data_IF_716976051153
#
_entry.id   IF_716976051153
#
_cell.length_a   1.000
_cell.length_b   1.000
_cell.length_c   1.000
_cell.angle_alpha   90.00
_cell.angle_beta   90.00
_cell.angle_gamma   90.00
#
_symmetry.space_group_name_H-M   'P 1'
#
loop_
_entity.id
_entity.type
_entity.pdbx_description
1 polymer ?
#
# COMPACT_ATOMS: atom_id res chain seq x y z
N UNK A 1 -0.08 6.97 -14.07
CA UNK A 1 -0.48 5.79 -13.96
C UNK A 1 0.45 5.18 -14.05
N UNK A 2 0.18 3.54 -13.73
CA UNK A 2 1.07 2.45 -12.87
C UNK A 2 1.71 1.62 -14.16
N UNK A 3 3.37 1.17 -13.85
CA UNK A 3 3.92 -0.14 -14.74
C UNK A 3 4.51 -0.59 -14.04
N UNK A 4 4.41 -2.29 -14.11
CA UNK A 4 5.45 -3.04 -13.54
C UNK A 4 5.46 -4.61 -13.61
N UNK A 5 5.78 -5.51 -13.22
CA UNK A 5 6.04 -6.42 -13.33
C UNK A 5 6.16 -7.37 -11.90
N UNK A 6 5.56 -8.85 -12.44
CA UNK A 6 6.07 -9.74 -10.91
C UNK A 6 7.75 -9.76 -10.60
N UNK A 7 7.81 -9.76 -9.83
CA UNK A 7 9.44 -10.16 -8.47
C UNK A 7 9.42 -11.60 -8.90
N UNK A 8 10.78 -11.72 -9.77
CA UNK A 8 11.22 -13.38 -9.65
C UNK A 8 11.62 -13.33 -8.41
N UNK A 9 11.97 -15.36 -8.46
CA UNK A 9 12.59 -15.71 -7.05
C UNK A 9 13.79 -15.45 -6.57
N UNK A 10 14.81 -15.07 -7.50
CA UNK A 10 15.72 -14.76 -7.11
C UNK A 10 16.00 -13.29 -6.36
N UNK A 11 14.77 -12.18 -7.05
CA UNK A 11 14.45 -10.94 -6.33
C UNK A 11 13.74 -10.85 -4.63
N UNK A 12 12.89 -12.25 -4.76
CA UNK A 12 12.21 -12.49 -3.71
C UNK A 12 12.86 -12.85 -2.61
N UNK A 13 13.86 -13.81 -2.94
CA UNK A 13 15.18 -14.06 -1.94
C UNK A 13 16.06 -13.10 -1.81
N UNK A 14 16.67 -12.04 -2.58
CA UNK A 14 17.16 -11.52 -1.93
C UNK A 14 16.36 -9.72 -0.84
N UNK A 15 15.13 -9.40 -1.33
CA UNK A 15 14.33 -8.56 -0.79
C UNK A 15 14.45 -9.22 1.18
N UNK A 16 14.29 -10.79 0.70
CA UNK A 16 13.88 -11.16 2.08
C UNK A 16 15.28 -11.28 2.89
N UNK A 17 16.34 -11.36 2.36
CA UNK A 17 17.56 -11.63 2.37
C UNK A 17 17.95 -10.44 3.37
N UNK A 18 17.85 -8.99 2.66
CA UNK A 18 17.77 -7.39 2.66
C UNK A 18 17.63 -7.09 4.07
N UNK A 19 16.48 -7.65 4.74
CA UNK A 19 15.24 -7.08 5.59
C UNK A 19 15.22 -8.02 6.77
N UNK A 20 15.67 -9.12 6.57
CA UNK A 20 15.40 -10.42 7.75
C UNK A 20 16.61 -9.69 8.84
N UNK A 21 17.47 -8.98 8.81
CA UNK A 21 18.17 -8.35 9.88
C UNK A 21 17.79 -6.95 10.29
N UNK A 22 17.21 -6.45 9.60
CA UNK A 22 16.37 -4.90 9.72
C UNK A 22 15.73 -4.84 11.64
N UNK A 23 16.28 -3.33 12.02
CA UNK A 23 16.02 -3.44 13.96
C UNK A 23 14.33 -3.50 13.55
N UNK A 24 14.02 -2.35 12.62
CA UNK A 24 11.93 -2.24 12.38
C UNK A 24 11.53 -3.39 11.95
N UNK A 25 11.91 -4.47 11.52
CA UNK A 25 11.33 -6.18 11.42
C UNK A 25 11.39 -6.89 12.18
N UNK A 26 12.78 -6.83 13.05
CA UNK A 26 12.71 -7.60 14.41
C UNK A 26 11.54 -6.99 15.10
N UNK A 27 11.68 -5.64 15.76
CA UNK A 27 10.63 -4.99 16.30
C UNK A 27 9.33 -5.60 15.90
N UNK A 28 8.99 -5.32 14.31
CA UNK A 28 7.67 -5.62 14.37
C UNK A 28 7.41 -6.89 14.47
N UNK A 29 8.08 -8.04 13.97
CA UNK A 29 7.81 -9.20 15.01
C UNK A 29 7.48 -9.47 15.80
N UNK A 30 8.21 -8.56 17.09
CA UNK A 30 7.97 -8.93 18.63
C UNK A 30 6.40 -8.26 19.14
N UNK A 31 6.21 -7.23 18.55
CA UNK A 31 4.75 -6.85 18.36
C UNK A 31 3.98 -7.40 18.20
N UNK A 32 3.76 -8.04 16.81
CA UNK A 32 2.81 -9.10 16.60
C UNK A 32 3.15 -10.12 17.26
N UNK A 33 4.28 -11.05 17.88
CA UNK A 33 3.88 -11.65 18.59
C UNK A 33 3.54 -11.60 20.19
N UNK A 34 2.69 -10.28 20.22
CA UNK A 34 2.61 -9.86 21.53
C UNK A 34 0.71 -10.35 21.26
N UNK A 35 0.52 -10.51 20.09
CA UNK A 35 -0.86 -10.70 19.77
C UNK A 35 -1.48 -11.84 19.31
N UNK A 36 -0.30 -12.24 18.85
CA UNK A 36 -0.17 -14.18 18.34
C UNK A 36 0.75 -15.32 18.71
N UNK A 37 0.45 -16.51 18.52
CA UNK A 37 1.55 -17.47 19.29
C UNK A 37 2.21 -17.94 17.86
N UNK A 38 2.11 -17.51 16.82
CA UNK A 38 2.58 -17.70 15.26
C UNK A 38 4.09 -17.43 15.77
N UNK A 39 5.00 -18.53 15.29
CA UNK A 39 6.70 -18.29 14.75
C UNK A 39 6.66 -17.98 13.18
N UNK A 40 7.81 -17.09 13.27
CA UNK A 40 8.13 -16.10 12.05
C UNK A 40 9.08 -16.79 11.33
N UNK A 41 8.88 -17.46 10.62
CA UNK A 41 10.10 -18.23 9.62
C UNK A 41 9.30 -17.98 8.16
N UNK A 42 10.66 -17.08 7.76
CA UNK A 42 10.61 -16.02 6.84
C UNK A 42 10.68 -17.00 5.43
N UNK A 43 11.19 -18.22 5.56
CA UNK A 43 11.39 -19.06 4.59
C UNK A 43 9.99 -20.25 4.38
N UNK A 44 9.26 -20.09 5.07
CA UNK A 44 7.92 -20.84 5.19
C UNK A 44 6.21 -19.80 4.65
N UNK A 45 7.15 -18.71 4.80
CA UNK A 45 5.86 -17.48 4.66
C UNK A 45 5.15 -17.45 2.98
N UNK A 46 3.75 -17.60 2.51
CA UNK A 46 3.38 -18.12 1.67
C UNK A 46 3.73 -16.27 0.75
N UNK A 47 4.16 -15.80 -0.49
CA UNK A 47 4.01 -14.95 -0.90
C UNK A 47 2.51 -14.57 -1.37
N UNK A 48 2.12 -13.94 -1.35
CA UNK A 48 0.82 -13.57 -1.84
C UNK A 48 0.34 -12.67 -2.85
N UNK A 49 1.95 -11.27 -2.49
CA UNK A 49 1.67 -10.95 -3.54
C UNK A 49 3.25 -10.07 -3.67
N UNK A 50 3.73 -9.95 -5.32
CA UNK A 50 5.39 -9.74 -5.19
C UNK A 50 4.92 -9.09 -6.51
N UNK A 51 5.98 -7.90 -6.44
CA UNK A 51 5.71 -6.61 -7.65
C UNK A 51 6.51 -5.53 -7.10
N UNK A 52 7.59 -5.36 -8.58
CA UNK A 52 8.14 -4.19 -8.88
C UNK A 52 7.50 -3.47 -10.35
N UNK A 53 7.76 -2.02 -9.46
CA UNK A 53 6.74 -1.19 -10.42
C UNK A 53 7.27 0.36 -10.24
N UNK A 54 7.00 0.88 -11.35
CA UNK A 54 7.09 2.33 -11.47
C UNK A 54 5.86 3.07 -11.18
N UNK A 55 5.54 4.34 -10.52
CA UNK A 55 3.92 4.88 -10.17
C UNK A 55 4.68 6.10 -10.22
N UNK A 56 3.56 7.01 -10.54
CA UNK A 56 3.66 8.73 -10.60
C UNK A 56 2.83 9.19 -9.45
N UNK A 57 3.39 10.12 -9.04
CA UNK A 57 2.96 11.16 -8.25
C UNK A 57 3.40 13.06 -8.53
N UNK A 58 2.59 13.33 -9.00
CA UNK A 58 2.66 14.78 -9.72
C UNK A 58 4.04 14.78 -10.87
N UNK A 59 5.15 15.45 -10.42
CA UNK A 59 6.37 14.92 -11.35
C UNK A 59 7.30 13.86 -11.24
N UNK A 60 7.14 13.90 -9.70
CA UNK A 60 7.69 12.64 -9.14
C UNK A 60 7.16 11.11 -9.53
N UNK A 61 8.64 10.10 -10.06
CA UNK A 61 8.67 8.67 -10.12
C UNK A 61 8.83 8.22 -8.85
N UNK A 62 8.31 7.49 -8.58
CA UNK A 62 8.24 6.16 -7.59
C UNK A 62 8.97 5.06 -8.04
N UNK A 63 9.54 4.51 -7.58
CA UNK A 63 10.32 3.08 -8.51
C UNK A 63 10.17 2.67 -6.95
N UNK A 64 9.46 1.33 -6.86
CA UNK A 64 9.03 0.42 -6.06
C UNK A 64 9.47 -1.04 -5.96
N UNK A 65 9.72 -1.87 -5.02
CA UNK A 65 9.22 -3.27 -5.10
C UNK A 65 8.07 -3.19 -3.47
N UNK A 66 7.01 -4.15 -3.54
CA UNK A 66 6.30 -4.61 -2.52
C UNK A 66 6.44 -6.14 -2.60
N UNK A 67 6.31 -6.54 -1.65
CA UNK A 67 6.32 -7.79 -1.06
C UNK A 67 5.73 -8.00 0.17
N UNK A 68 4.61 -8.53 -0.18
CA UNK A 68 3.53 -9.35 0.75
C UNK A 68 3.59 -10.76 1.34
N UNK A 69 4.05 -10.98 2.25
CA UNK A 69 4.15 -12.61 2.75
C UNK A 69 3.08 -12.59 4.07
N UNK A 70 2.19 -14.22 3.95
CA UNK A 70 1.65 -14.38 5.00
C UNK A 70 2.32 -15.45 5.54
N UNK A 71 2.08 -15.32 6.40
CA UNK A 71 2.09 -16.33 7.91
C UNK A 71 1.44 -17.48 7.93
N UNK A 72 0.19 -16.42 8.18
CA UNK A 72 -0.94 -17.67 8.54
C UNK A 72 -2.13 -17.01 7.87
N UNK A 73 -3.20 -17.50 7.64
CA UNK A 73 -4.88 -17.26 7.58
C UNK A 73 -4.89 -15.85 7.84
N UNK A 74 -4.49 -15.54 9.23
CA UNK A 74 -4.99 -14.35 9.97
C UNK A 74 -3.56 -13.45 9.82
N UNK A 75 -2.38 -13.49 9.54
CA UNK A 75 -1.01 -12.68 9.73
C UNK A 75 -0.54 -12.69 8.66
N UNK A 76 -0.19 -11.32 7.97
CA UNK A 76 0.54 -10.89 6.77
C UNK A 76 1.00 -9.71 7.36
N UNK A 77 2.50 -9.40 6.25
CA UNK A 77 3.71 -8.74 6.55
C UNK A 77 3.71 -7.96 5.58
N UNK A 78 3.82 -6.82 5.25
CA UNK A 78 3.96 -6.06 3.66
C UNK A 78 5.23 -5.46 3.91
N UNK A 79 6.32 -5.71 2.97
CA UNK A 79 7.47 -4.85 2.89
C UNK A 79 7.47 -4.18 1.69
N UNK A 80 7.78 -2.66 1.87
CA UNK A 80 7.68 -1.75 0.53
C UNK A 80 8.92 -1.42 0.56
N UNK A 81 10.25 -1.33 -0.14
CA UNK A 81 11.37 -0.17 -0.56
C UNK A 81 10.93 0.26 -1.80
N UNK A 82 11.42 1.69 -1.60
CA UNK A 82 11.35 2.37 -2.61
C UNK A 82 12.32 3.35 -3.29
N UNK A 83 12.40 4.47 -4.08
CA UNK A 83 13.50 5.62 -4.18
C UNK A 83 12.64 6.36 -5.62
N UNK A 84 12.87 7.57 -5.38
CA UNK A 84 12.67 8.58 -6.24
C UNK A 84 13.44 9.03 -7.46
N UNK A 85 12.66 9.25 -8.76
CA UNK A 85 13.21 9.71 -9.87
C UNK A 85 14.41 9.77 -10.60
N UNK A 86 14.80 7.84 -9.96
CA UNK A 86 16.17 6.99 -10.41
C UNK A 86 17.18 7.26 -9.03
N UNK A 87 17.04 8.14 -8.10
CA UNK A 87 18.28 8.14 -7.41
C UNK A 87 18.05 7.88 -6.18
N UNK A 88 18.40 6.20 -6.44
CA UNK A 88 19.38 5.18 -5.28
C UNK A 88 19.40 6.09 -3.84
N UNK A 89 19.94 7.24 -3.83
CA UNK A 89 20.19 8.09 -2.39
C UNK A 89 18.95 8.44 -1.67
N UNK A 90 17.58 8.66 -2.52
CA UNK A 90 16.43 8.56 -1.67
C UNK A 90 15.84 7.29 -1.20
N UNK A 91 16.27 6.55 -1.28
CA UNK A 91 15.99 4.86 -0.76
C UNK A 91 15.37 4.62 0.47
N UNK A 92 13.86 4.87 0.66
CA UNK A 92 13.19 4.53 2.23
C UNK A 92 12.05 2.96 1.96
N UNK A 93 12.58 2.60 3.22
CA UNK A 93 11.54 1.22 3.52
C UNK A 93 10.35 1.49 4.74
N UNK A 94 9.88 0.54 4.76
CA UNK A 94 8.63 0.25 5.85
C UNK A 94 7.91 -0.94 5.81
N UNK A 95 7.89 -1.57 6.47
CA UNK A 95 7.01 -2.88 7.44
C UNK A 95 5.50 -2.68 7.53
N UNK A 96 4.39 -3.22 7.09
CA UNK A 96 3.24 -3.20 7.51
C UNK A 96 2.80 -4.75 8.12
N UNK A 97 2.43 -4.93 9.60
CA UNK A 97 2.62 -6.06 9.72
C UNK A 97 0.48 -6.18 9.53
N UNK A 98 -0.50 -6.96 9.67
CA UNK A 98 -1.73 -7.00 9.74
C UNK A 98 -2.12 -7.73 10.52
N UNK A 99 -3.05 -8.24 11.23
CA UNK A 99 -3.30 -9.39 12.11
C UNK A 99 -4.83 -8.93 12.32
N UNK A 100 -5.42 -10.28 11.47
CA UNK A 100 -6.84 -10.33 11.43
C UNK A 100 -8.03 -11.25 12.27
N UNK A 101 -8.79 -10.89 13.12
CA UNK A 101 -9.60 -12.07 14.24
C UNK A 101 -10.84 -11.96 13.90
N UNK A 102 -11.22 -12.41 14.03
CA UNK A 102 -13.10 -12.60 14.38
C UNK A 102 -13.43 -11.92 16.07
N UNK A 103 -14.02 -10.54 16.14
CA UNK A 103 -14.95 -10.40 17.28
C UNK A 103 -15.45 -11.57 17.96
N UNK A 104 -15.24 -11.38 19.44
CA UNK A 104 -15.85 -12.43 20.32
C UNK A 104 -17.19 -11.67 20.52
N UNK A 105 -17.41 -10.85 20.25
CA UNK A 105 -18.82 -10.59 21.05
C UNK A 105 -19.42 -10.20 19.96
N UNK A 106 -19.42 -9.68 18.38
CA UNK A 106 -20.31 -9.87 17.22
C UNK A 106 -19.31 -10.78 16.11
N UNK A 107 -19.24 -12.03 16.14
CA UNK A 107 -18.40 -12.88 15.14
C UNK A 107 -18.85 -12.54 13.33
N UNK A 108 -19.92 -12.00 13.03
CA UNK A 108 -19.79 -11.17 11.76
C UNK A 108 -18.56 -10.04 11.76
N UNK A 109 -17.82 -9.89 12.49
CA UNK A 109 -16.97 -9.17 12.55
C UNK A 109 -15.96 -9.09 12.52
N UNK A 110 -14.89 -8.62 11.93
CA UNK A 110 -13.63 -8.47 11.87
C UNK A 110 -12.20 -7.14 12.21
N UNK A 111 -11.65 -7.77 13.41
CA UNK A 111 -11.07 -7.21 14.16
C UNK A 111 -9.61 -7.26 13.45
N UNK A 112 -9.50 -6.12 13.33
CA UNK A 112 -8.05 -6.09 12.56
C UNK A 112 -7.14 -5.02 13.29
N UNK A 113 -5.84 -5.41 13.58
CA UNK A 113 -4.83 -4.90 14.21
C UNK A 113 -3.66 -4.82 13.16
N UNK A 114 -3.38 -3.03 12.82
CA UNK A 114 -2.29 -3.02 11.84
C UNK A 114 -1.55 -2.17 12.73
N UNK A 115 0.20 -2.64 12.57
CA UNK A 115 1.52 -2.49 13.06
C UNK A 115 2.36 -1.80 11.82
N UNK A 116 2.80 -0.88 12.21
CA UNK A 116 3.38 -0.17 11.23
C UNK A 116 4.89 0.27 12.05
N UNK A 117 5.73 -0.51 11.28
CA UNK A 117 7.44 0.20 11.60
C UNK A 117 8.34 0.52 10.14
N UNK A 118 7.86 1.90 10.39
CA UNK A 118 8.96 2.69 9.47
C UNK A 118 10.07 3.36 10.10
N UNK A 119 10.18 3.20 11.38
CA UNK A 119 11.27 3.75 12.24
C UNK A 119 11.81 2.75 12.73
N UNK A 120 12.95 2.77 13.04
CA UNK A 120 13.66 1.61 13.58
C UNK A 120 13.79 1.08 15.25
N UNK A 121 12.89 2.01 15.97
CA UNK A 121 12.64 2.39 17.41
C UNK A 121 11.46 2.03 17.64
N UNK A 122 10.02 2.33 16.83
CA UNK A 122 9.21 2.69 16.76
C UNK A 122 8.19 1.59 15.97
N UNK A 123 6.91 0.79 16.56
CA UNK A 123 6.25 0.29 16.17
C UNK A 123 5.04 0.65 16.55
N UNK A 124 4.15 1.70 15.59
CA UNK A 124 2.32 2.08 15.53
C UNK A 124 1.49 1.05 16.01
N UNK A 125 0.26 1.30 16.23
CA UNK A 125 -0.82 -0.22 16.28
C UNK A 125 -1.58 1.06 16.49
N UNK A 126 -2.61 0.72 15.12
CA UNK A 126 -4.02 0.96 14.63
C UNK A 126 -4.80 -0.08 14.96
N UNK A 127 -5.94 -0.48 15.22
CA UNK A 127 -7.01 -1.01 15.84
C UNK A 127 -8.32 -1.15 14.72
N UNK A 128 -8.82 -1.12 14.14
CA UNK A 128 -10.04 -1.48 13.22
C UNK A 128 -11.13 -2.21 13.22
N UNK A 129 -12.50 -1.99 13.03
CA UNK A 129 -13.61 -3.60 13.26
C UNK A 129 -14.11 -2.91 11.36
N UNK A 130 -14.13 -4.21 11.03
CA UNK A 130 -14.71 -4.30 9.51
C UNK A 130 -16.14 -5.43 9.24
N UNK A 131 -17.30 -4.99 8.43
CA UNK A 131 -18.06 -6.09 8.79
C UNK A 131 -17.87 -6.88 7.15
N UNK A 132 -17.99 -7.95 7.33
CA UNK A 132 -17.95 -8.95 6.42
C UNK A 132 -18.04 -8.76 4.74
N UNK A 133 -18.77 -7.43 4.47
CA UNK A 133 -19.21 -6.77 3.26
C UNK A 133 -17.75 -6.49 2.99
N UNK A 134 -16.86 -5.23 4.10
CA UNK A 134 -15.67 -4.81 3.25
C UNK A 134 -14.49 -5.99 2.90
N UNK A 135 -14.59 -7.35 3.09
CA UNK A 135 -14.36 -8.57 2.42
C UNK A 135 -15.03 -8.54 1.31
N UNK A 136 -16.09 -8.91 1.00
CA UNK A 136 -16.09 -8.98 -0.44
C UNK A 136 -15.85 -7.40 -1.43
N UNK A 137 -16.39 -6.60 -0.85
CA UNK A 137 -15.76 -5.15 -1.60
C UNK A 137 -14.48 -5.03 -2.50
N UNK A 138 -13.13 -5.45 -1.08
CA UNK A 138 -11.95 -5.82 -1.69
C UNK A 138 -11.75 -6.91 -2.51
N UNK A 139 -12.37 -8.45 -2.54
CA UNK A 139 -12.28 -9.36 -3.07
C UNK A 139 -12.16 -8.69 -4.55
N UNK A 140 -13.54 -7.78 -4.64
CA UNK A 140 -13.79 -7.55 -6.55
C UNK A 140 -12.93 -6.78 -7.07
N UNK A 141 -12.62 -5.63 -6.20
CA UNK A 141 -11.55 -5.09 -6.38
C UNK A 141 -10.33 -5.93 -7.21
N UNK A 142 -9.88 -6.62 -6.23
CA UNK A 142 -8.56 -7.69 -6.32
C UNK A 142 -8.42 -8.33 -7.65
N UNK A 143 -9.60 -8.60 -7.78
CA UNK A 143 -9.95 -9.38 -9.28
C UNK A 143 -9.47 -8.49 -10.19
N UNK A 144 -10.06 -7.03 -10.42
CA UNK A 144 -9.59 -6.04 -10.92
C UNK A 144 -8.48 -5.68 -11.24
N UNK A 145 -7.77 -5.39 -10.06
CA UNK A 145 -6.72 -4.99 -10.03
C UNK A 145 -5.69 -5.77 -10.58
N UNK A 146 -6.15 -7.41 -10.65
CA UNK A 146 -4.83 -8.57 -11.29
C UNK A 146 -5.69 -8.03 -12.98
N UNK A 147 -6.36 -7.51 -13.49
CA UNK A 147 -7.04 -7.61 -15.15
C UNK A 147 -6.02 -6.07 -15.49
N UNK A 148 -6.60 -5.02 -14.39
CA UNK A 148 -5.86 -3.65 -15.01
C UNK A 148 -4.73 -3.48 -15.13
N UNK A 149 -3.74 -3.87 -14.07
CA UNK A 149 -2.59 -3.16 -13.32
C UNK A 149 -1.65 -3.59 -14.78
N UNK A 150 -0.92 -2.56 -15.11
CA UNK A 150 -0.26 -2.62 -16.50
C UNK A 150 0.84 -3.21 -15.72
N UNK A 151 0.91 -4.78 -16.19
CA UNK A 151 2.07 -5.63 -16.85
C UNK A 151 3.01 -5.80 -17.77
N UNK A 152 3.94 -5.57 -17.32
CA UNK A 152 5.04 -5.51 -18.46
C UNK A 152 6.04 -6.54 -18.45
N UNK A 153 6.18 -7.62 -19.60
CA UNK A 153 7.24 -8.14 -19.01
C UNK A 153 8.66 -7.87 -18.84
N UNK A 154 8.98 -6.81 -19.59
CA UNK A 154 9.98 -5.82 -20.03
C UNK A 154 10.18 -4.88 -19.25
N UNK A 155 9.72 -4.83 -18.20
CA UNK A 155 9.22 -3.70 -17.14
C UNK A 155 11.07 -4.01 -16.94
N UNK A 156 11.76 -2.14 -16.71
CA UNK A 156 12.85 -2.08 -16.18
C UNK A 156 12.67 -0.98 -15.39
N UNK A 157 13.21 -1.25 -13.83
CA UNK A 157 13.03 -0.32 -12.66
C UNK A 157 12.92 1.37 -13.17
N UNK A 158 12.38 2.42 -12.98
CA UNK A 158 12.89 3.58 -13.38
C UNK A 158 12.62 3.90 -14.89
N UNK A 159 11.94 3.18 -15.61
CA UNK A 159 11.28 3.12 -17.11
C UNK A 159 10.95 4.52 -17.25
N UNK A 160 10.13 5.04 -16.14
CA UNK A 160 8.92 6.32 -16.57
C UNK A 160 9.98 7.46 -16.28
N UNK A 161 11.13 7.38 -15.36
CA UNK A 161 12.12 8.68 -15.21
C UNK A 161 12.21 9.25 -16.54
N UNK A 162 11.84 10.82 -16.91
CA UNK A 162 11.83 12.06 -17.50
C UNK A 162 10.76 11.11 -18.77
N UNK A 163 9.66 10.60 -18.75
CA UNK A 163 8.64 10.34 -19.39
C UNK A 163 7.37 11.73 -19.36
N UNK A 164 7.51 12.01 -17.46
CA UNK A 164 7.13 12.73 -16.94
C UNK A 164 6.05 13.90 -17.51
N UNK A 165 7.44 14.08 -18.33
CA UNK A 165 7.01 15.36 -19.17
C UNK A 165 6.52 16.11 -20.38
N UNK A 166 6.54 15.03 -21.35
CA UNK A 166 7.02 14.97 -22.70
C UNK A 166 5.83 14.72 -23.67
N UNK A 167 4.61 14.74 -23.08
CA UNK A 167 3.12 14.71 -23.23
C UNK A 167 2.97 13.16 -22.82
N UNK A 168 2.84 12.51 -21.68
CA UNK A 168 2.33 11.56 -21.28
C UNK A 168 1.23 11.00 -21.27
N UNK A 169 1.01 9.55 -22.15
CA UNK A 169 -0.54 9.30 -22.33
C UNK A 169 -1.00 8.64 -21.77
N UNK A 170 -1.30 8.38 -19.68
CA UNK A 170 -1.00 8.10 -19.10
C UNK A 170 -1.68 8.29 -17.92
N UNK A 171 -2.91 9.35 -17.67
CA UNK A 171 -3.91 9.94 -17.04
C UNK A 171 -4.89 8.84 -16.37
N UNK A 172 -5.23 8.45 -15.12
CA UNK A 172 -6.01 7.87 -14.80
C UNK A 172 -5.92 7.32 -13.20
N UNK A 173 -7.41 6.63 -12.95
CA UNK A 173 -7.28 5.91 -11.40
C UNK A 173 -6.48 4.47 -11.66
N UNK A 174 -5.75 4.09 -10.22
CA UNK A 174 -4.89 3.22 -10.20
C UNK A 174 -6.03 1.86 -10.76
N UNK A 175 -4.80 0.74 -11.01
CA UNK A 175 -5.70 -0.67 -11.05
C UNK A 175 -6.59 -1.16 -10.15
N UNK A 176 -7.84 -1.85 -10.28
CA UNK A 176 -8.91 -2.29 -9.39
C UNK A 176 -10.13 -1.59 -9.21
N UNK A 177 -10.84 -0.57 -10.25
CA UNK A 177 -11.41 0.12 -10.78
C UNK A 177 -12.10 1.03 -9.62
N UNK A 178 -11.10 1.45 -9.07
CA UNK A 178 -10.90 2.69 -8.40
C UNK A 178 -11.44 4.06 -9.15
N UNK A 179 -12.02 4.66 -8.37
CA UNK A 179 -12.79 6.36 -8.38
C UNK A 179 -12.01 7.22 -7.99
N UNK A 180 -11.38 7.16 -7.03
CA UNK A 180 -10.78 8.51 -6.10
C UNK A 180 -9.68 8.05 -6.02
N UNK A 181 -8.67 7.43 -6.24
CA UNK A 181 -7.45 6.80 -5.94
C UNK A 181 -6.61 6.86 -7.45
N UNK A 182 -5.90 8.16 -7.62
CA UNK A 182 -5.25 8.43 -8.80
C UNK A 182 -4.88 9.75 -8.99
N UNK A 183 -4.06 10.31 -10.03
CA UNK A 183 -3.85 11.82 -10.23
C UNK A 183 -4.84 12.92 -10.85
N UNK A 184 -5.81 11.61 -11.21
CA UNK A 184 -6.84 12.52 -12.21
C UNK A 184 -7.72 11.65 -11.45
N UNK A 185 -8.56 11.08 -10.42
CA UNK A 185 -9.24 10.18 -9.79
C UNK A 185 -9.20 10.77 -8.99
N UNK A 186 -11.15 11.47 -8.16
CA UNK A 186 -11.48 12.40 -7.46
C UNK A 186 -10.82 13.32 -7.95
N UNK A 187 -10.90 14.39 -6.43
CA UNK A 187 -9.91 15.73 -6.97
C UNK A 187 -11.73 16.70 -5.85
N UNK A 188 -12.16 17.70 -6.61
CA UNK A 188 -13.02 18.62 -5.93
C UNK A 188 -14.68 17.89 -6.12
N UNK A 189 -14.73 17.36 -6.76
CA UNK A 189 -16.18 16.39 -7.23
C UNK A 189 -16.07 14.95 -6.23
N UNK A 190 -15.10 14.79 -5.56
CA UNK A 190 -15.17 13.55 -4.95
C UNK A 190 -15.61 14.42 -2.70
N UNK A 191 -15.60 15.28 -3.00
CA UNK A 191 -16.22 16.00 -1.78
C UNK A 191 -17.57 16.56 -1.64
N UNK A 192 -18.19 16.60 -2.68
CA UNK A 192 -19.93 16.57 -3.17
C UNK A 192 -20.39 15.61 -2.92
N UNK A 193 -19.45 14.29 -3.70
CA UNK A 193 -19.73 13.03 -3.74
C UNK A 193 -20.76 12.08 -2.95
N UNK A 194 -21.78 11.55 -2.97
CA UNK A 194 -22.24 10.99 -2.40
C UNK A 194 -22.40 9.76 -2.68
N UNK A 195 -21.71 9.49 -3.73
CA UNK A 195 -20.85 7.86 -3.90
C UNK A 195 -19.76 7.14 -3.31
N UNK A 196 -20.14 6.11 -2.74
CA UNK A 196 -18.89 5.38 -2.04
C UNK A 196 -17.74 5.25 -2.80
N UNK A 197 -16.63 5.44 -2.56
CA UNK A 197 -15.56 4.73 -2.80
C UNK A 197 -16.18 2.94 -3.46
N UNK A 198 -15.30 2.19 -3.86
CA UNK A 198 -15.27 0.78 -3.91
C UNK A 198 -14.83 0.11 -3.19
N UNK A 199 -14.27 0.12 -2.27
CA UNK A 199 -13.70 0.21 -1.25
C UNK A 199 -13.15 0.39 -0.07
N UNK A 200 -12.54 0.64 1.32
CA UNK A 200 -12.29 1.18 1.97
C UNK A 200 -10.93 2.14 1.91
N UNK A 201 -9.99 1.50 0.70
CA UNK A 201 -8.55 2.43 0.02
C UNK A 201 -9.17 3.53 -0.92
N UNK A 202 -10.63 3.14 -1.52
CA UNK A 202 -10.86 4.21 -2.09
C UNK A 202 -11.87 5.27 -1.41
N UNK A 203 -12.02 4.51 -0.58
CA UNK A 203 -12.56 5.88 0.24
C UNK A 203 -11.34 7.12 1.09
N UNK A 204 -10.39 6.17 1.56
CA UNK A 204 -9.06 7.28 1.90
C UNK A 204 -8.52 8.06 1.28
N UNK A 205 -8.91 7.38 -0.40
CA UNK A 205 -8.06 8.47 -1.47
C UNK A 205 -8.75 9.59 -1.86
N UNK A 206 -10.61 9.24 -1.31
CA UNK A 206 -12.07 10.12 -1.82
C UNK A 206 -11.59 11.10 -0.46
N UNK A 207 -11.62 11.14 0.83
CA UNK A 207 -10.91 11.98 2.23
C UNK A 207 -9.53 12.65 1.60
N UNK A 208 -8.62 12.05 1.68
CA UNK A 208 -7.44 12.78 1.13
C UNK A 208 -7.71 13.72 0.18
N UNK A 209 -8.43 13.86 -1.15
CA UNK A 209 -8.80 14.65 -1.88
C UNK A 209 -9.66 15.52 -1.32
N UNK A 210 -10.37 15.83 -0.61
CA UNK A 210 -11.25 16.37 0.45
C UNK A 210 -10.65 17.37 1.35
N UNK A 211 -9.55 16.77 2.25
CA UNK A 211 -8.55 17.12 2.39
C UNK A 211 -7.54 18.25 2.21
N UNK A 212 -6.95 17.79 1.22
CA UNK A 212 -6.92 19.24 0.26
C UNK A 212 -7.27 20.22 -0.48
N UNK A 213 -8.57 19.91 -0.85
CA UNK A 213 -9.70 21.11 -1.24
C UNK A 213 -10.15 22.02 0.19
N UNK A 214 -10.38 20.91 1.31
CA UNK A 214 -10.73 21.56 2.68
C UNK A 214 -10.08 22.78 2.72
N UNK A 215 -8.61 22.75 2.55
CA UNK A 215 -7.79 23.62 3.27
C UNK A 215 -7.19 24.44 2.11
N UNK A 216 -7.39 24.10 0.99
CA UNK A 216 -7.36 25.05 -0.39
C UNK A 216 -5.57 25.02 -0.46
N UNK A 217 -5.07 23.80 -0.41
CA UNK A 217 -3.59 23.64 -0.77
C UNK A 217 -3.21 22.84 -1.94
N UNK A 218 -2.21 23.27 -2.15
CA UNK A 218 -1.29 22.39 -3.15
C UNK A 218 -0.62 21.07 -2.69
N UNK A 219 -0.13 20.54 -3.68
CA UNK A 219 0.91 19.25 -3.74
C UNK A 219 2.17 19.91 -3.24
N UNK A 220 2.69 19.65 -2.23
CA UNK A 220 2.71 18.50 -1.57
C UNK A 220 2.64 19.15 0.12
N UNK A 221 1.47 18.29 0.61
CA UNK A 221 0.71 19.09 1.68
C UNK A 221 0.96 17.85 2.91
N UNK A 222 1.66 17.90 3.83
CA UNK A 222 2.26 16.56 4.56
C UNK A 222 1.07 16.01 5.47
N UNK A 223 0.30 17.02 5.83
CA UNK A 223 -0.98 16.51 7.03
C UNK A 223 -2.16 15.59 6.29
N UNK A 224 -2.27 15.88 4.82
CA UNK A 224 -3.12 15.37 4.12
C UNK A 224 -2.36 14.00 3.53
N UNK A 225 -1.05 13.80 3.42
CA UNK A 225 -0.91 12.71 2.67
C UNK A 225 -0.71 12.00 3.40
N UNK A 226 -0.14 12.00 4.71
CA UNK A 226 -0.16 11.54 6.42
C UNK A 226 -0.85 10.33 6.73
N UNK A 227 -2.75 11.34 6.68
CA UNK A 227 -3.48 10.64 6.66
C UNK A 227 -3.99 9.38 5.90
N UNK A 228 -3.75 9.96 4.46
CA UNK A 228 -4.12 8.96 3.05
C UNK A 228 -2.79 7.81 3.27
N UNK A 229 -1.75 7.47 3.84
CA UNK A 229 -0.75 6.89 4.25
C UNK A 229 -1.91 6.15 5.46
N UNK A 230 -1.97 6.54 6.74
CA UNK A 230 -1.81 5.37 7.73
C UNK A 230 -4.16 5.54 7.46
N UNK A 231 -4.91 5.85 6.78
CA UNK A 231 -5.78 5.05 6.57
C UNK A 231 -5.72 3.96 5.02
N UNK A 232 -4.44 4.03 4.09
CA UNK A 232 -4.24 3.01 2.90
C UNK A 232 -3.50 1.90 3.81
N UNK A 233 -2.68 2.09 5.06
CA UNK A 233 -2.15 1.27 5.47
C UNK A 233 -3.03 0.10 6.85
N UNK A 234 -4.11 0.66 6.61
CA UNK A 234 -5.50 0.71 7.93
C UNK A 234 -6.36 -0.42 7.13
N UNK A 235 -6.54 0.04 5.84
CA UNK A 235 -7.96 -0.02 5.05
C UNK A 235 -7.92 -1.91 4.57
N UNK A 236 -9.01 -2.35 4.69
CA UNK A 236 -9.45 -3.78 4.87
C UNK A 236 -9.02 -4.38 3.30
N UNK A 237 -7.88 -5.69 2.93
CA UNK A 237 -7.95 -6.43 2.14
C UNK A 237 -7.99 -5.75 0.49
N UNK A 238 -7.39 -4.98 0.56
CA UNK A 238 -7.01 -4.23 -0.67
C UNK A 238 -5.43 -4.56 -1.57
N UNK A 239 -5.50 -5.05 -2.79
CA UNK A 239 -3.77 -5.49 -3.00
C UNK A 239 -3.26 -3.93 -3.63
N UNK A 240 -4.55 -3.36 -4.23
CA UNK A 240 -3.73 -1.98 -4.65
C UNK A 240 -2.91 -0.65 -3.44
N UNK A 241 -3.07 -1.09 -2.21
CA UNK A 241 -2.34 -0.41 -1.21
C UNK A 241 -1.00 -0.25 -1.97
N UNK A 242 -0.46 -1.34 -2.61
CA UNK A 242 0.98 -1.03 -2.50
C UNK A 242 1.22 -0.07 -3.26
N UNK A 243 0.33 0.31 -4.08
CA UNK A 243 0.18 1.78 -5.01
C UNK A 243 0.04 3.17 -4.19
N UNK A 244 -0.25 2.90 -3.58
CA UNK A 244 -1.02 4.33 -2.46
C UNK A 244 0.47 4.73 -1.63
N UNK A 245 0.24 3.34 -0.65
CA UNK A 245 1.39 3.46 -0.27
C UNK A 245 2.82 3.53 -0.41
N UNK A 246 3.81 3.47 -1.94
CA UNK A 246 4.45 3.32 -2.21
C UNK A 246 4.63 4.86 -2.71
N UNK A 247 3.48 5.79 -3.05
CA UNK A 247 3.01 6.91 -3.25
C UNK A 247 2.82 8.06 -1.51
N UNK A 248 2.27 8.05 -1.09
CA UNK A 248 1.85 8.47 -0.05
C UNK A 248 2.70 8.20 1.40
N UNK A 249 3.13 7.00 1.48
CA UNK A 249 3.79 6.92 3.14
C UNK A 249 5.40 6.92 2.80
N UNK A 250 5.34 8.27 2.84
CA UNK A 250 6.78 9.25 3.13
C UNK A 250 6.80 10.15 4.43
N UNK A 251 7.45 10.30 5.13
CA UNK A 251 7.87 10.72 6.30
C UNK A 251 8.23 12.20 5.69
N UNK A 252 7.09 13.04 5.42
CA UNK A 252 7.31 14.27 6.23
C UNK A 252 6.78 14.50 7.84
#
# INVERSE_FOLDING_TARGET
MEVGYHLNQEEITALISSFKQKQKFQNLMREIKRYSELDFDTEKAEVIQALKFDTTKGEQVITAKALVLQFSDKVNIRYITRYLNGDLETTNDFFVGTLNHSSIEEPEKILQTVMRASDDNVVSVIKNEFDEEAVEMSAEANEKFEEEFNYDENYEPGQLVGQVDAQSPIKGCIAGGYIYCGDSCGGYPACKSTKSGVNGLDNCCKTHDCCYNTYGVGYPHCYCDQQLCDCAQAAPFAKAKILVESAFCFVC
#
